data_IF_924098356576
#
_entry.id   IF_924098356576
#
_cell.length_a   1.000
_cell.length_b   1.000
_cell.length_c   1.000
_cell.angle_alpha   90.00
_cell.angle_beta   90.00
_cell.angle_gamma   90.00
#
_symmetry.space_group_name_H-M   'P 1'
#
loop_
_entity.id
_entity.type
_entity.pdbx_description
1 polymer ?
#
# COMPACT_ATOMS: atom_id res chain seq x y z
N UNK A 1 -36.57 22.12 -20.39
CA UNK A 1 -35.53 22.42 -20.42
C UNK A 1 -34.66 22.35 -18.92
N UNK A 2 -35.25 22.62 -17.92
CA UNK A 2 -34.80 22.30 -16.83
C UNK A 2 -34.49 21.21 -16.40
N UNK A 3 -35.06 19.89 -16.66
CA UNK A 3 -34.70 18.38 -15.82
C UNK A 3 -33.87 17.49 -16.76
N UNK A 4 -33.53 18.02 -18.32
CA UNK A 4 -32.17 17.59 -19.04
C UNK A 4 -30.90 17.73 -18.29
N UNK A 5 -31.45 19.18 -17.89
CA UNK A 5 -29.62 20.28 -17.52
C UNK A 5 -29.58 19.80 -15.96
N UNK A 6 -30.46 18.90 -15.20
CA UNK A 6 -30.16 18.75 -13.95
C UNK A 6 -29.75 17.22 -14.37
N UNK A 7 -30.27 16.25 -14.95
CA UNK A 7 -29.64 15.06 -15.09
C UNK A 7 -27.93 15.22 -15.30
N UNK A 8 -27.81 15.89 -16.34
CA UNK A 8 -26.42 15.96 -17.38
C UNK A 8 -25.62 16.45 -15.70
N UNK A 9 -26.35 17.63 -15.47
CA UNK A 9 -24.86 18.11 -13.82
C UNK A 9 -24.80 16.95 -12.60
N UNK A 10 -26.01 16.23 -12.73
CA UNK A 10 -25.71 15.01 -11.71
C UNK A 10 -25.00 14.06 -12.39
N UNK A 11 -24.89 13.93 -13.45
CA UNK A 11 -24.12 12.39 -14.15
C UNK A 11 -22.48 13.24 -14.13
N UNK A 12 -22.36 14.26 -14.51
CA UNK A 12 -20.87 15.53 -14.29
C UNK A 12 -20.48 15.22 -12.60
N UNK A 13 -21.20 15.36 -12.08
CA UNK A 13 -20.62 15.23 -10.51
C UNK A 13 -20.50 13.92 -10.10
N UNK A 14 -21.31 13.03 -10.60
CA UNK A 14 -21.24 11.64 -10.24
C UNK A 14 -19.74 11.17 -10.25
N UNK A 15 -19.36 11.64 -11.85
CA UNK A 15 -17.80 11.28 -12.31
C UNK A 15 -16.99 11.86 -11.40
N UNK A 16 -17.10 13.04 -11.07
CA UNK A 16 -16.03 13.73 -10.65
C UNK A 16 -15.60 12.79 -9.18
N UNK A 17 -16.79 11.98 -8.49
CA UNK A 17 -16.68 11.85 -7.07
C UNK A 17 -15.80 10.18 -7.10
N UNK A 18 -16.04 9.62 -8.38
CA UNK A 18 -15.95 8.29 -9.14
C UNK A 18 -13.75 9.14 -9.36
N UNK A 19 -13.51 9.66 -9.31
CA UNK A 19 -11.93 10.05 -9.40
C UNK A 19 -11.09 10.75 -8.57
N UNK A 20 -10.54 9.94 -7.66
CA UNK A 20 -9.66 10.53 -6.97
C UNK A 20 -9.54 10.14 -5.11
N UNK A 21 -9.27 8.90 -5.13
CA UNK A 21 -8.87 8.08 -4.32
C UNK A 21 -7.90 7.17 -4.74
N UNK A 22 -6.63 7.51 -5.75
CA UNK A 22 -5.52 7.10 -6.14
C UNK A 22 -4.85 6.81 -4.14
N UNK A 23 -5.16 5.75 -3.44
CA UNK A 23 -4.36 4.83 -2.84
C UNK A 23 -2.51 5.42 -3.01
N UNK A 24 -2.06 6.22 -3.46
CA UNK A 24 -0.79 6.24 -3.62
C UNK A 24 0.00 6.25 -2.32
N UNK A 25 -0.20 5.17 -1.64
CA UNK A 25 0.90 4.45 -0.49
C UNK A 25 2.09 4.65 -1.38
N UNK A 26 3.08 5.21 -0.50
CA UNK A 26 4.89 4.70 -0.89
C UNK A 26 4.85 3.51 -1.73
N UNK A 27 5.10 3.85 -2.76
CA UNK A 27 5.59 2.53 -3.66
C UNK A 27 6.70 1.89 -2.73
N UNK A 28 6.42 1.13 -2.13
CA UNK A 28 7.00 0.22 -1.80
C UNK A 28 7.10 -1.16 -2.62
N UNK A 29 8.51 -1.57 -2.56
CA UNK A 29 8.86 -2.69 -3.56
C UNK A 29 8.23 -3.84 -2.80
N UNK A 30 6.90 -4.16 -3.20
CA UNK A 30 5.75 -5.43 -2.80
C UNK A 30 5.25 -6.11 -4.42
N UNK A 31 5.19 -7.35 -3.83
CA UNK A 31 4.29 -8.15 -4.12
C UNK A 31 3.31 -8.05 -4.83
N UNK A 32 2.87 -9.10 -5.21
CA UNK A 32 0.65 -9.60 -5.65
C UNK A 32 0.30 -9.18 -4.28
N UNK A 33 1.01 -9.84 -3.31
CA UNK A 33 -0.33 -9.81 -2.07
C UNK A 33 0.05 -8.61 -1.32
N UNK A 34 1.15 -7.41 -1.59
CA UNK A 34 1.31 -6.60 -0.67
C UNK A 34 2.92 -7.39 0.35
N UNK A 35 3.55 -8.27 0.08
CA UNK A 35 4.79 -8.59 1.03
C UNK A 35 5.91 -7.59 0.26
N UNK A 36 6.82 -6.78 1.33
CA UNK A 36 7.53 -6.22 0.18
C UNK A 36 9.07 -7.36 0.68
N UNK A 37 9.71 -6.54 -0.49
CA UNK A 37 11.10 -6.83 -0.80
C UNK A 37 11.04 -8.57 -0.24
N UNK A 38 10.01 -9.36 -1.04
CA UNK A 38 10.03 -10.78 -0.75
C UNK A 38 10.08 -11.53 0.69
N UNK A 39 9.92 -10.52 1.68
CA UNK A 39 9.62 -10.88 2.86
C UNK A 39 11.36 -11.12 3.89
N UNK A 40 12.17 -9.78 3.28
CA UNK A 40 13.62 -9.89 3.92
C UNK A 40 13.19 -8.73 4.71
N UNK A 41 13.95 -8.64 5.84
CA UNK A 41 14.05 -7.78 6.84
C UNK A 41 14.76 -6.23 6.84
N UNK A 42 13.94 -5.62 7.04
CA UNK A 42 14.34 -4.05 6.45
C UNK A 42 15.58 -3.30 7.47
N UNK A 43 15.61 -3.70 8.75
CA UNK A 43 16.64 -3.61 9.82
C UNK A 43 17.65 -3.98 9.32
N UNK A 44 17.44 -5.60 9.59
CA UNK A 44 18.62 -6.38 9.08
C UNK A 44 19.41 -5.92 8.30
N UNK A 45 19.00 -5.36 6.78
CA UNK A 45 19.62 -4.50 5.86
C UNK A 45 20.08 -3.17 6.21
N UNK A 46 19.93 -2.81 7.27
CA UNK A 46 20.41 -1.36 7.92
C UNK A 46 21.88 -1.71 9.00
N UNK A 47 20.97 -2.57 9.97
CA UNK A 47 22.13 -3.04 10.88
C UNK A 47 23.18 -4.46 10.90
N UNK A 48 22.41 -5.67 10.19
CA UNK A 48 23.74 -6.49 9.58
C UNK A 48 23.94 -6.52 8.66
N UNK A 49 24.01 -5.43 7.55
CA UNK A 49 24.38 -5.23 6.00
C UNK A 49 24.57 -6.25 5.39
N UNK A 50 22.96 -7.18 5.60
CA UNK A 50 22.91 -8.31 4.32
C UNK A 50 21.33 -8.23 4.25
N UNK A 51 20.94 -9.47 3.16
CA UNK A 51 19.87 -9.80 3.50
C UNK A 51 19.29 -11.02 4.68
N UNK A 52 18.41 -11.07 5.37
CA UNK A 52 17.83 -11.84 6.35
C UNK A 52 16.65 -11.78 6.02
N UNK A 53 16.10 -12.94 5.65
CA UNK A 53 15.05 -13.45 5.47
C UNK A 53 13.97 -12.98 6.90
N UNK A 54 12.99 -12.49 7.26
CA UNK A 54 12.20 -12.05 8.14
C UNK A 54 11.58 -13.55 8.26
N UNK A 55 10.65 -13.18 9.57
CA UNK A 55 9.72 -14.48 9.90
C UNK A 55 8.26 -13.77 10.02
N UNK A 56 7.45 -14.55 9.35
CA UNK A 56 5.57 -13.67 8.98
C UNK A 56 5.23 -14.01 10.33
N UNK A 57 5.77 -14.11 11.63
CA UNK A 57 5.10 -14.40 12.67
C UNK A 57 5.93 -12.68 13.58
N UNK A 58 6.87 -12.26 13.12
CA UNK A 58 7.22 -10.78 13.31
C UNK A 58 7.12 -10.06 12.37
N UNK A 59 5.54 -10.00 11.76
CA UNK A 59 4.80 -8.99 10.54
C UNK A 59 4.42 -7.35 11.34
N UNK A 60 4.67 -6.21 10.65
CA UNK A 60 3.97 -5.42 10.34
C UNK A 60 3.19 -5.02 9.13
N UNK A 61 2.29 -4.03 8.95
CA UNK A 61 1.63 -3.82 7.71
C UNK A 61 1.82 -2.22 7.81
N UNK A 62 2.23 -1.54 6.97
CA UNK A 62 2.12 -0.20 7.02
C UNK A 62 2.11 0.24 5.62
N UNK A 63 1.14 1.33 5.64
CA UNK A 63 0.81 1.64 4.37
C UNK A 63 0.20 0.50 3.18
N UNK A 64 -0.13 -0.28 3.57
CA UNK A 64 -0.62 -1.52 2.96
C UNK A 64 0.74 -2.16 2.03
N UNK A 65 1.88 -1.99 2.56
CA UNK A 65 3.50 -2.74 2.59
C UNK A 65 3.12 -3.96 4.02
N UNK A 66 3.18 -5.34 3.96
CA UNK A 66 3.70 -6.48 4.89
C UNK A 66 5.71 -6.43 5.11
N UNK A 67 5.99 -5.85 5.98
CA UNK A 67 7.08 -6.21 6.24
C UNK A 67 7.26 -7.31 7.70
N UNK A 68 8.12 -8.68 7.11
CA UNK A 68 8.52 -9.61 7.84
C UNK A 68 10.04 -8.89 8.51
N UNK A 69 10.41 -9.51 9.99
CA UNK A 69 11.30 -9.27 10.63
C UNK A 69 11.79 -10.44 11.29
N UNK A 70 12.98 -10.21 11.75
CA UNK A 70 14.25 -11.33 11.72
C UNK A 70 13.48 -12.06 13.46
N UNK A 71 13.13 -10.87 14.36
CA UNK A 71 12.70 -11.36 15.11
C UNK A 71 11.88 -10.13 15.93
N UNK A 72 11.81 -10.27 17.41
CA UNK A 72 10.99 -8.77 17.59
C UNK A 72 11.42 -7.77 18.58
N UNK A 73 13.10 -8.51 18.15
CA UNK A 73 13.53 -6.79 18.44
C UNK A 73 14.28 -5.81 17.56
N UNK A 74 14.11 -6.59 16.37
CA UNK A 74 14.58 -5.78 15.15
C UNK A 74 13.19 -4.85 15.17
#
# INVERSE_FOLDING_TARGET
MKIRTLLVCAGVLALMVAQGQSDLLPRFNVDDDGLWVDGYDPVAYLLDHRAVEGDARFSHTYQGATFHFVDQAH
#
